data_IF_533961757404
#
_entry.id   IF_533961757404
#
_cell.length_a   1.000
_cell.length_b   1.000
_cell.length_c   1.000
_cell.angle_alpha   90.00
_cell.angle_beta   90.00
_cell.angle_gamma   90.00
#
_symmetry.space_group_name_H-M   'P 1'
#
loop_
_entity.id
_entity.type
_entity.pdbx_description
1 polymer ?
#
# COMPACT_ATOMS: atom_id res chain seq x y z
N UNK A 1 1.75 -2.43 6.11
CA UNK A 1 0.97 -3.47 5.79
C UNK A 1 -0.11 -3.20 5.83
N UNK A 2 -1.55 -3.72 5.45
CA UNK A 2 -2.93 -3.92 5.48
C UNK A 2 -3.05 -5.52 5.25
N UNK A 3 -3.50 -6.26 5.60
CA UNK A 3 -3.89 -7.26 5.51
C UNK A 3 -5.38 -7.59 6.14
N UNK A 4 -6.04 -9.06 4.96
CA UNK A 4 -7.31 -9.33 5.59
C UNK A 4 -7.20 -10.78 5.17
N UNK A 5 -8.17 -11.72 5.14
CA UNK A 5 -8.25 -13.07 4.60
C UNK A 5 -8.22 -13.33 3.41
N UNK A 6 -8.28 -11.86 2.11
CA UNK A 6 -8.57 -11.98 0.61
C UNK A 6 -7.55 -10.83 0.39
N UNK A 7 -7.26 -9.82 0.95
CA UNK A 7 -6.79 -8.23 0.18
C UNK A 7 -5.17 -7.91 1.03
N UNK A 8 -4.46 -7.73 0.54
CA UNK A 8 -3.24 -6.89 0.97
C UNK A 8 -3.28 -5.36 0.26
N UNK A 9 -2.63 -4.81 1.44
CA UNK A 9 -2.12 -3.50 0.89
C UNK A 9 -0.69 -2.53 1.39
N UNK A 10 -0.39 -2.79 0.58
CA UNK A 10 1.91 -2.47 1.00
C UNK A 10 1.84 -1.15 0.33
N UNK A 11 2.36 -0.11 1.16
CA UNK A 11 3.02 0.76 0.71
C UNK A 11 4.79 0.88 1.03
N UNK A 12 5.72 0.83 0.34
CA UNK A 12 6.84 0.86 0.00
C UNK A 12 8.06 2.34 -0.14
N UNK A 13 8.87 2.55 0.38
CA UNK A 13 9.86 3.91 0.45
C UNK A 13 11.09 3.55 0.30
N UNK A 14 11.64 3.95 -0.26
CA UNK A 14 13.20 3.27 -1.10
C UNK A 14 13.83 3.90 -1.80
N UNK A 15 14.90 3.89 -2.10
CA UNK A 15 15.76 4.08 -3.31
C UNK A 15 15.07 3.05 -4.53
N UNK A 16 15.20 3.73 -6.08
CA UNK A 16 14.21 3.33 -6.96
C UNK A 16 14.97 2.14 -7.17
N UNK A 17 15.68 1.69 -7.55
CA UNK A 17 16.47 0.36 -7.81
C UNK A 17 15.92 -0.97 -6.55
N UNK A 18 16.32 -0.13 -5.12
CA UNK A 18 15.54 -1.50 -4.34
C UNK A 18 13.68 -1.54 -4.24
N UNK A 19 13.05 -0.44 -4.83
CA UNK A 19 12.09 -0.70 -4.82
C UNK A 19 11.17 -1.53 -5.87
N UNK A 20 12.19 -1.26 -7.22
CA UNK A 20 12.16 -2.18 -8.43
C UNK A 20 12.39 -3.79 -8.28
N UNK A 21 13.20 -4.19 -7.45
CA UNK A 21 13.73 -5.21 -7.19
C UNK A 21 12.96 -6.07 -6.43
N UNK A 22 12.28 -5.18 -5.10
CA UNK A 22 10.94 -5.71 -4.74
C UNK A 22 9.74 -5.55 -5.38
N UNK A 23 9.22 -5.03 -6.00
CA UNK A 23 8.42 -4.63 -6.92
C UNK A 23 8.47 -6.30 -7.78
N UNK A 24 9.54 -6.47 -8.68
CA UNK A 24 9.27 -7.29 -9.35
C UNK A 24 9.65 -9.27 -8.83
N UNK A 25 9.86 -8.97 -7.64
CA UNK A 25 9.93 -10.14 -6.70
C UNK A 25 8.21 -10.50 -6.09
N UNK A 26 7.72 -8.94 -5.91
CA UNK A 26 6.13 -9.37 -5.46
C UNK A 26 5.24 -9.85 -6.55
N UNK A 27 5.61 -9.08 -7.81
CA UNK A 27 4.73 -9.89 -9.10
C UNK A 27 5.01 -10.90 -9.44
N UNK A 28 5.82 -12.14 -8.81
CA UNK A 28 5.79 -13.45 -9.19
C UNK A 28 5.63 -14.27 -7.82
N UNK A 29 5.20 -13.55 -6.55
CA UNK A 29 5.41 -14.63 -5.45
C UNK A 29 3.63 -15.36 -5.42
N UNK A 30 3.78 -16.58 -5.50
CA UNK A 30 2.53 -17.65 -5.71
C UNK A 30 1.58 -17.40 -4.43
N UNK A 31 2.17 -16.73 -3.15
CA UNK A 31 1.20 -16.06 -2.46
C UNK A 31 -0.50 -15.58 -2.73
N UNK A 32 -0.49 -14.68 -3.57
CA UNK A 32 -1.13 -13.73 -4.26
C UNK A 32 -0.95 -13.43 -5.85
N UNK A 33 -2.15 -12.78 -6.39
CA UNK A 33 -2.34 -12.26 -7.28
C UNK A 33 -2.74 -11.00 -7.35
N UNK A 34 -3.06 -10.77 -8.88
CA UNK A 34 -3.71 -9.46 -9.27
C UNK A 34 -2.94 -8.44 -9.05
N UNK A 35 -1.67 -8.42 -8.56
CA UNK A 35 -0.55 -7.05 -7.74
C UNK A 35 -1.26 -5.36 -8.98
N UNK A 36 -1.68 -4.91 -8.13
CA UNK A 36 -2.09 -3.77 -8.92
C UNK A 36 -1.01 -2.78 -8.21
N UNK A 37 -0.16 -1.87 -9.14
CA UNK A 37 0.13 -0.33 -8.71
C UNK A 37 -1.07 0.85 -8.86
N UNK A 38 -1.29 1.36 -7.39
CA UNK A 38 -2.27 2.48 -6.89
C UNK A 38 -1.60 3.81 -8.00
N UNK A 39 0.19 3.86 -6.93
CA UNK A 39 0.79 5.13 -6.85
C UNK A 39 2.11 4.84 -7.00
N UNK A 40 2.86 5.62 -7.82
CA UNK A 40 4.49 5.53 -7.55
C UNK A 40 4.56 6.80 -7.70
N UNK A 41 5.37 7.76 -6.85
CA UNK A 41 6.01 8.83 -7.29
C UNK A 41 7.31 9.41 -6.22
N UNK A 42 7.66 9.98 -6.40
CA UNK A 42 9.48 11.11 -5.91
C UNK A 42 8.75 11.32 -4.38
N UNK A 43 9.27 11.38 -3.48
CA UNK A 43 8.81 11.68 -2.20
C UNK A 43 9.76 12.97 -1.83
N UNK A 44 9.60 13.65 -1.13
CA UNK A 44 10.69 14.61 -0.38
C UNK A 44 11.08 14.23 0.51
N UNK A 45 10.15 13.39 1.81
CA UNK A 45 10.74 12.46 2.84
C UNK A 45 9.79 11.45 2.67
N UNK A 46 10.16 10.29 3.89
CA UNK A 46 9.60 9.07 4.38
C UNK A 46 8.00 9.31 4.89
N UNK A 47 7.05 8.70 4.82
CA UNK A 47 6.33 8.71 5.83
C UNK A 47 5.77 7.32 6.74
N UNK A 48 6.68 6.36 6.46
CA UNK A 48 6.88 5.64 7.61
C UNK A 48 8.38 5.18 7.97
N UNK A 49 9.07 6.58 8.19
CA UNK A 49 10.41 6.44 8.19
C UNK A 49 10.96 5.85 9.71
N UNK A 50 10.18 5.71 10.36
CA UNK A 50 10.29 4.87 12.12
C UNK A 50 10.01 3.51 11.73
N UNK A 51 9.49 2.85 10.56
CA UNK A 51 9.85 1.01 10.41
C UNK A 51 10.23 0.88 9.78
N UNK A 52 11.29 0.04 9.06
CA UNK A 52 11.68 -1.52 8.34
C UNK A 52 9.97 -1.73 7.07
N UNK A 53 9.44 -2.03 7.89
CA UNK A 53 8.16 -2.69 7.90
C UNK A 53 7.13 -2.28 8.79
N UNK A 54 5.69 -1.80 8.73
CA UNK A 54 5.11 -1.64 9.58
C UNK A 54 4.22 -2.63 9.18
N UNK A 55 3.34 -3.20 9.89
CA UNK A 55 2.08 -4.36 10.37
C UNK A 55 1.13 -3.34 10.64
N UNK A 56 -0.38 -2.97 10.01
CA UNK A 56 -1.20 -2.38 10.69
C UNK A 56 -2.34 -3.33 10.82
N UNK A 57 -1.90 -4.47 10.85
CA UNK A 57 -2.80 -5.38 11.35
C UNK A 57 -3.88 -5.86 10.05
N UNK A 58 -4.54 -6.68 10.58
CA UNK A 58 -5.92 -7.67 10.01
C UNK A 58 -6.95 -6.49 10.20
N UNK A 59 -7.46 -5.89 9.24
CA UNK A 59 -8.66 -5.25 8.48
C UNK A 59 -9.53 -6.12 7.95
N UNK A 60 -10.64 -6.16 8.48
CA UNK A 60 -12.31 -6.62 7.63
C UNK A 60 -12.22 -6.47 6.20
N UNK A 61 -12.49 -7.06 5.05
CA UNK A 61 -12.27 -7.43 3.90
C UNK A 61 -12.85 -6.25 3.47
N UNK A 62 -14.20 -6.16 3.70
CA UNK A 62 -14.62 -4.55 3.69
C UNK A 62 -14.32 -3.66 3.12
N UNK A 63 -13.04 -3.17 4.49
CA UNK A 63 -12.70 -2.03 4.65
C UNK A 63 -11.77 -1.87 3.30
N UNK A 64 -10.94 -2.82 3.49
CA UNK A 64 -9.88 -3.28 2.49
C UNK A 64 -10.33 -2.78 0.88
N UNK A 65 -11.46 -3.86 0.54
CA UNK A 65 -11.78 -3.43 -0.83
C UNK A 65 -12.87 -2.43 -0.79
N UNK A 66 -12.91 -1.66 -0.32
CA UNK A 66 -14.08 -0.21 0.00
C UNK A 66 -12.59 0.97 -0.39
N UNK A 67 -11.33 0.49 1.03
CA UNK A 67 -10.45 1.52 0.15
C UNK A 67 -9.76 1.24 -1.33
N UNK A 68 -9.37 0.02 -1.69
CA UNK A 68 -9.16 -0.37 -2.87
C UNK A 68 -9.86 0.65 -4.12
N UNK A 69 -11.41 0.36 -4.33
CA UNK A 69 -12.26 0.49 -4.72
C UNK A 69 -12.56 2.34 -4.83
N UNK A 70 -12.43 2.60 -3.64
CA UNK A 70 -12.14 4.33 -3.71
C UNK A 70 -11.30 4.89 -4.63
N UNK A 71 -9.42 4.21 -4.12
CA UNK A 71 -8.95 4.80 -5.14
C UNK A 71 -8.37 4.04 -6.43
N UNK A 72 -9.18 2.94 -6.84
CA UNK A 72 -9.53 2.37 -7.81
C UNK A 72 -10.86 3.05 -8.89
N UNK A 73 -11.62 3.78 -7.97
CA UNK A 73 -12.63 4.17 -8.76
C UNK A 73 -13.06 5.32 -8.92
N UNK A 74 -11.88 6.32 -8.27
CA UNK A 74 -12.61 7.74 -8.99
C UNK A 74 -11.29 7.71 -10.20
N UNK A 75 -12.18 8.30 -11.59
CA UNK A 75 -11.72 7.98 -13.04
C UNK A 75 -10.76 8.94 -12.46
N UNK A 76 -9.81 8.54 -13.66
CA UNK A 76 -8.19 8.57 -13.86
C UNK A 76 -7.22 9.49 -13.22
N UNK A 77 -7.86 10.07 -11.90
CA UNK A 77 -7.53 10.36 -10.98
C UNK A 77 -6.09 9.59 -9.88
N UNK A 78 -5.22 8.94 -10.35
CA UNK A 78 -4.50 8.31 -9.46
C UNK A 78 -4.18 8.88 -8.17
N UNK A 79 -4.54 7.78 -7.02
CA UNK A 79 -4.72 7.74 -5.59
C UNK A 79 -3.35 8.56 -5.22
N UNK A 80 -3.39 10.03 -4.67
CA UNK A 80 -2.34 10.72 -4.52
C UNK A 80 -1.77 9.86 -3.32
N UNK A 81 0.04 10.18 -3.11
CA UNK A 81 0.77 9.36 -2.46
C UNK A 81 0.20 10.19 -0.50
N UNK A 82 -0.01 11.18 -0.92
CA UNK A 82 -0.89 12.03 0.85
C UNK A 82 -1.79 11.20 0.95
N UNK A 83 -2.89 10.68 0.46
CA UNK A 83 -4.10 10.08 0.82
C UNK A 83 -4.36 8.29 1.05
N UNK A 84 -3.25 7.70 0.26
CA UNK A 84 -2.71 6.44 0.77
C UNK A 84 -1.67 6.64 1.60
N UNK A 85 -0.87 7.53 2.36
CA UNK A 85 -0.29 7.50 3.37
C UNK A 85 -1.02 7.62 4.50
N UNK A 86 -1.97 9.11 4.46
CA UNK A 86 -2.97 9.00 5.47
C UNK A 86 -3.83 7.83 6.11
N UNK A 87 -4.49 7.35 5.15
CA UNK A 87 -5.24 6.24 5.10
C UNK A 87 -4.20 5.02 6.14
N UNK A 88 -3.07 4.58 5.56
CA UNK A 88 -2.37 3.95 6.57
C UNK A 88 -2.34 3.85 7.49
N UNK A 89 -1.20 5.26 7.59
CA UNK A 89 -1.26 5.92 8.92
C UNK A 89 -2.37 5.85 9.96
N UNK A 90 -3.44 6.54 9.62
CA UNK A 90 -4.64 6.59 10.11
C UNK A 90 -5.14 5.27 11.01
N UNK A 91 -4.53 3.84 10.34
CA UNK A 91 -4.93 2.25 10.97
C UNK A 91 -4.07 2.22 12.28
N UNK A 92 -2.64 2.32 11.53
CA UNK A 92 -1.28 2.26 12.45
C UNK A 92 -1.72 2.83 13.72
N UNK A 93 -2.73 3.77 13.91
CA UNK A 93 -2.76 4.86 15.53
C UNK A 93 -4.06 4.34 16.28
N UNK A 94 -4.61 3.30 16.01
CA UNK A 94 -5.50 2.53 15.99
C UNK A 94 -5.37 1.15 16.90
N UNK A 95 -4.32 1.13 16.43
CA UNK A 95 -3.94 -0.56 16.64
C UNK A 95 -2.72 -0.24 17.98
#
# INVERSE_FOLDING_TARGET
MLRSRRWFAQVLEGEKPALDAIYARLLTDPRHCDVRLLCRNRIASRGFSHWAMADAGNAPDRLIRRALNEMLGSGLQRATQREVVNLMQGRLRLA
#
